data_IF_184940384039
#
_entry.id   IF_184940384039
#
_cell.length_a   1.000
_cell.length_b   1.000
_cell.length_c   1.000
_cell.angle_alpha   90.00
_cell.angle_beta   90.00
_cell.angle_gamma   90.00
#
_symmetry.space_group_name_H-M   'P 1'
#
loop_
_entity.id
_entity.type
_entity.pdbx_description
1 polymer ?
#
# COMPACT_ATOMS: atom_id res chain seq x y z
N UNK A 1 21.00 -27.86 17.32
CA UNK A 1 19.59 -28.44 16.57
C UNK A 1 18.93 -27.05 16.80
N UNK A 2 19.10 -25.79 15.97
CA UNK A 2 18.09 -24.84 16.14
C UNK A 2 16.66 -25.21 15.02
N UNK A 3 15.27 -24.73 15.46
CA UNK A 3 14.37 -24.84 15.15
C UNK A 3 14.54 -23.42 14.16
N UNK A 4 14.33 -23.04 12.96
CA UNK A 4 13.98 -21.83 12.02
C UNK A 4 12.78 -21.88 12.69
N UNK A 5 12.36 -20.07 13.38
CA UNK A 5 10.79 -19.79 13.09
C UNK A 5 10.22 -19.70 12.25
N UNK A 6 8.72 -20.28 11.89
CA UNK A 6 8.14 -20.21 10.61
C UNK A 6 7.35 -19.08 10.68
N UNK A 7 7.76 -18.17 8.83
CA UNK A 7 7.36 -17.23 8.93
C UNK A 7 5.52 -17.12 8.96
N UNK A 8 4.79 -17.39 10.05
CA UNK A 8 3.70 -17.01 9.54
C UNK A 8 2.82 -16.10 8.43
N UNK A 9 2.18 -16.42 7.51
CA UNK A 9 1.50 -15.59 6.78
C UNK A 9 0.65 -15.33 7.05
N UNK A 10 0.43 -13.79 8.06
CA UNK A 10 0.13 -13.37 8.42
C UNK A 10 -1.68 -12.40 7.44
N UNK A 11 -2.73 -12.62 7.92
CA UNK A 11 -3.18 -11.87 6.86
C UNK A 11 -2.80 -10.67 6.85
N UNK A 12 -2.93 -10.13 5.74
CA UNK A 12 -2.87 -8.50 5.44
C UNK A 12 -3.97 -7.78 6.14
N UNK A 13 -3.94 -7.27 7.02
CA UNK A 13 -4.95 -6.30 7.65
C UNK A 13 -4.73 -5.04 7.20
N UNK A 14 -6.21 -4.46 6.76
CA UNK A 14 -6.28 -2.92 6.67
C UNK A 14 -5.98 -2.65 7.45
N UNK A 15 -5.17 -1.26 6.34
CA UNK A 15 -4.19 -0.29 7.31
C UNK A 15 -4.66 1.40 6.77
N UNK A 16 -4.79 2.19 8.08
CA UNK A 16 -5.45 3.41 7.66
C UNK A 16 -4.56 4.13 8.90
N UNK A 17 -3.47 4.86 8.27
CA UNK A 17 -2.72 5.79 9.03
C UNK A 17 -2.94 6.89 8.35
N UNK A 18 -3.46 8.05 9.78
CA UNK A 18 -3.00 9.53 9.34
C UNK A 18 -2.14 9.76 10.03
N UNK A 19 -1.18 10.65 9.14
CA UNK A 19 0.38 11.17 9.58
C UNK A 19 -0.11 12.56 9.32
N UNK A 20 1.04 13.51 9.93
CA UNK A 20 1.00 15.06 9.82
C UNK A 20 0.62 15.45 8.71
N UNK A 21 1.56 15.17 7.89
CA UNK A 21 1.45 15.55 6.06
C UNK A 21 1.40 14.20 5.39
N UNK A 22 0.90 13.38 5.58
CA UNK A 22 0.08 12.25 4.78
C UNK A 22 -0.83 11.27 4.95
N UNK A 23 -1.30 10.56 4.38
CA UNK A 23 -2.43 9.56 4.91
C UNK A 23 -2.02 8.06 4.28
N UNK A 24 -1.67 7.02 4.66
CA UNK A 24 -1.39 5.89 3.84
C UNK A 24 -2.46 4.71 4.36
N UNK A 25 -2.77 4.44 2.84
CA UNK A 25 -4.12 3.26 3.35
C UNK A 25 -3.71 1.75 2.67
N UNK A 26 -4.23 0.82 3.31
CA UNK A 26 -3.91 -0.23 2.44
C UNK A 26 -5.56 -0.88 2.09
N UNK A 27 -5.84 -1.28 0.75
CA UNK A 27 -7.06 -1.33 0.61
C UNK A 27 -6.65 -3.10 0.33
N UNK A 28 -8.37 -3.92 0.59
CA UNK A 28 -8.19 -5.51 0.75
C UNK A 28 -8.48 -5.99 -0.48
N UNK A 29 -9.25 -4.60 -1.93
CA UNK A 29 -9.54 -5.74 -3.01
C UNK A 29 -9.84 -4.76 -3.98
N UNK A 30 -9.87 -4.94 -5.24
CA UNK A 30 -10.16 -3.85 -6.33
C UNK A 30 -11.54 -2.28 -6.01
N UNK A 31 -12.40 -3.31 -5.59
CA UNK A 31 -13.15 -2.14 -5.12
C UNK A 31 -12.99 -1.28 -4.25
N UNK A 32 -12.26 -1.54 -2.96
CA UNK A 32 -12.06 -0.38 -2.44
C UNK A 32 -10.65 0.76 -2.68
N UNK A 33 -10.06 -0.13 -3.32
CA UNK A 33 -8.69 0.53 -4.01
C UNK A 33 -9.46 1.70 -5.27
N UNK A 34 -10.65 1.47 -5.84
CA UNK A 34 -10.97 2.22 -7.19
C UNK A 34 -11.90 3.19 -6.14
N UNK A 35 -12.38 3.05 -5.49
CA UNK A 35 -13.54 3.94 -4.43
C UNK A 35 -12.24 4.90 -4.04
N UNK A 36 -11.33 4.57 -3.27
CA UNK A 36 -10.07 5.51 -2.84
C UNK A 36 -9.18 6.54 -3.83
N UNK A 37 -9.55 5.78 -5.06
CA UNK A 37 -8.38 6.70 -6.35
C UNK A 37 -9.70 7.46 -6.34
N UNK A 38 -11.08 7.21 -6.81
CA UNK A 38 -12.09 7.84 -7.05
C UNK A 38 -12.36 9.44 -6.54
N UNK A 39 -12.92 8.94 -5.09
CA UNK A 39 -12.48 10.24 -3.80
C UNK A 39 -11.43 11.41 -4.36
N UNK A 40 -10.26 10.75 -4.22
CA UNK A 40 -8.92 11.38 -4.20
C UNK A 40 -8.09 12.19 -5.43
N UNK A 41 -9.01 11.82 -6.31
CA UNK A 41 -8.71 12.35 -7.96
C UNK A 41 -7.74 13.21 -8.03
N UNK A 42 -7.89 14.65 -7.05
CA UNK A 42 -6.79 15.45 -6.97
C UNK A 42 -5.74 15.84 -6.35
N UNK A 43 -5.81 14.79 -5.55
CA UNK A 43 -4.62 14.88 -4.55
C UNK A 43 -3.29 13.69 -4.91
N UNK A 44 -2.39 14.40 -4.99
CA UNK A 44 -1.20 13.69 -4.79
C UNK A 44 -0.88 12.28 -4.36
N UNK A 45 -1.13 11.29 -5.42
CA UNK A 45 -1.58 9.89 -4.46
C UNK A 45 -0.03 9.28 -5.47
N UNK A 46 0.38 8.83 -4.46
CA UNK A 46 1.51 7.61 -4.51
C UNK A 46 0.96 6.28 -4.42
N UNK A 47 0.96 4.89 -5.56
CA UNK A 47 0.83 3.70 -5.70
C UNK A 47 1.95 3.32 -4.77
N UNK A 48 2.21 2.13 -4.26
CA UNK A 48 3.09 1.35 -3.63
C UNK A 48 3.04 -0.05 -3.36
N UNK A 49 3.59 -1.41 -4.57
CA UNK A 49 3.69 -1.89 -4.37
C UNK A 49 4.65 -3.03 -3.93
N UNK A 50 6.01 -1.79 -3.72
CA UNK A 50 6.86 -1.96 -3.35
C UNK A 50 7.98 -0.88 -3.18
N UNK A 51 9.35 -0.28 -2.20
CA UNK A 51 10.13 0.93 -1.95
C UNK A 51 10.59 1.18 -3.05
N UNK A 52 11.10 0.01 -3.89
CA UNK A 52 12.84 0.44 -4.66
C UNK A 52 13.04 2.07 -5.44
N UNK A 53 11.16 2.27 -6.24
CA UNK A 53 11.11 3.26 -7.37
C UNK A 53 11.32 4.42 -6.15
N UNK A 54 10.25 4.47 -4.61
CA UNK A 54 10.42 5.54 -4.03
C UNK A 54 11.73 5.43 -3.07
N UNK A 55 12.49 4.58 -2.95
CA UNK A 55 13.44 4.56 -2.39
C UNK A 55 14.99 5.27 -3.09
N UNK A 56 14.59 4.65 -4.42
CA UNK A 56 15.64 5.56 -5.80
C UNK A 56 15.18 7.28 -5.56
N UNK A 57 13.92 7.52 -5.74
CA UNK A 57 13.11 8.49 -6.10
C UNK A 57 13.18 9.46 -5.00
N UNK A 58 13.61 9.64 -3.54
CA UNK A 58 13.07 9.41 -2.30
C UNK A 58 12.76 11.18 -2.20
N UNK A 59 13.32 11.94 -3.04
CA UNK A 59 12.89 13.61 -3.02
C UNK A 59 11.84 13.43 -4.01
N UNK A 60 11.11 13.03 -4.46
CA UNK A 60 9.76 13.43 -5.60
C UNK A 60 8.75 12.68 -4.38
N UNK A 61 8.10 14.11 -4.21
CA UNK A 61 7.23 14.38 -2.90
C UNK A 61 7.29 16.19 -2.69
N UNK A 62 5.96 16.40 -2.03
CA UNK A 62 5.20 15.43 -1.31
C UNK A 62 4.33 15.01 -2.02
N UNK A 63 3.70 13.69 -1.33
CA UNK A 63 2.72 13.35 -1.54
C UNK A 63 1.99 13.24 -0.85
N UNK A 64 0.54 13.49 -0.63
CA UNK A 64 -0.78 13.58 0.11
C UNK A 64 -1.16 12.07 1.09
N UNK A 65 -1.53 11.09 -0.49
CA UNK A 65 -2.31 9.97 -0.14
C UNK A 65 -0.96 8.97 -0.71
N UNK A 66 -0.49 8.01 0.55
CA UNK A 66 0.14 6.76 -0.37
C UNK A 66 -0.92 5.63 0.19
N UNK A 67 -0.87 4.76 -1.15
CA UNK A 67 -1.76 3.62 -0.89
C UNK A 67 -0.80 2.10 -1.16
N UNK A 68 -0.68 1.36 0.09
CA UNK A 68 -0.10 -0.17 -0.56
C UNK A 68 -0.70 -1.09 -1.13
N UNK A 69 -0.35 -1.44 -2.45
CA UNK A 69 -1.26 -2.51 -2.76
C UNK A 69 -1.36 -3.86 -2.51
N UNK A 70 -0.08 -4.73 -1.43
CA UNK A 70 -0.59 -5.63 -1.24
C UNK A 70 -1.33 -6.24 -0.85
N UNK A 71 -2.67 -5.40 -0.21
CA UNK A 71 -3.71 -5.77 0.13
C UNK A 71 -4.38 -6.61 -0.96
N UNK A 72 -4.63 -6.20 -2.13
CA UNK A 72 -5.31 -5.90 -3.06
C UNK A 72 -4.97 -7.18 -4.23
N UNK A 73 -5.16 -8.50 -3.79
CA UNK A 73 -4.52 -9.98 -4.25
C UNK A 73 -4.92 -10.07 -5.81
N UNK A 74 -5.83 -9.24 -6.29
CA UNK A 74 -6.35 -9.49 -7.56
C UNK A 74 -5.30 -8.98 -8.61
N UNK A 75 -4.57 -7.74 -7.94
CA UNK A 75 -3.56 -7.46 -8.88
C UNK A 75 -2.14 -8.45 -9.44
N UNK A 76 -2.26 -9.41 -8.46
CA UNK A 76 -0.98 -10.38 -8.53
C UNK A 76 -0.95 -11.71 -7.82
N UNK A 77 -2.28 -12.21 -7.87
CA UNK A 77 -2.52 -14.21 -7.65
C UNK A 77 -2.79 -13.85 -9.06
N UNK A 78 -2.56 -14.94 -9.81
CA UNK A 78 -3.51 -15.34 -10.76
C UNK A 78 -3.70 -17.15 -10.29
N UNK A 79 -5.20 -16.97 -10.28
CA UNK A 79 -5.46 -18.14 -10.88
C UNK A 79 -5.39 -19.42 -11.31
#
# INVERSE_FOLDING_TARGET
KESGAKCSSHTNPSLDLDLIESRWHRPLDLQQLGTLLSANKNVKTRLLFGNTSTGIFKNEGPYDLYIDLHGVKELYQFT
#
